data_IF_202492983029
#
_entry.id   IF_202492983029
#
_cell.length_a   1.000
_cell.length_b   1.000
_cell.length_c   1.000
_cell.angle_alpha   90.00
_cell.angle_beta   90.00
_cell.angle_gamma   90.00
#
_symmetry.space_group_name_H-M   'P 1'
#
loop_
_entity.id
_entity.type
_entity.pdbx_description
1 polymer ?
#
# COMPACT_ATOMS: atom_id res chain seq x y z
N UNK A 1 17.62 -0.21 14.80
CA UNK A 1 16.67 -0.36 14.21
C UNK A 1 15.95 0.11 13.10
N UNK A 2 16.22 -0.39 12.16
CA UNK A 2 15.29 0.44 10.62
C UNK A 2 14.03 0.54 11.38
N UNK A 3 13.31 2.01 11.33
CA UNK A 3 11.83 2.16 11.45
C UNK A 3 10.83 1.56 10.31
N UNK A 4 11.49 1.25 8.94
CA UNK A 4 11.28 0.76 8.07
C UNK A 4 11.57 -0.81 7.66
N UNK A 5 10.38 -2.14 7.88
CA UNK A 5 11.37 -3.14 6.97
C UNK A 5 10.32 -3.24 6.11
N UNK A 6 12.26 -4.28 5.49
CA UNK A 6 11.47 -4.80 3.63
C UNK A 6 12.49 -6.03 3.76
N UNK A 7 11.20 -7.05 3.24
CA UNK A 7 11.88 -8.44 3.83
C UNK A 7 11.35 -9.62 2.59
N UNK A 8 12.17 -10.28 2.74
CA UNK A 8 11.89 -12.26 2.03
C UNK A 8 10.16 -12.30 2.01
N UNK A 9 9.71 -11.85 3.14
CA UNK A 9 8.30 -12.14 3.27
C UNK A 9 7.76 -10.52 2.22
N UNK A 10 8.05 -9.26 2.38
CA UNK A 10 7.82 -8.57 1.33
C UNK A 10 7.65 -8.90 -0.42
N UNK A 11 8.97 -8.93 -0.29
CA UNK A 11 9.43 -9.70 -1.54
C UNK A 11 8.70 -10.96 -2.36
N UNK A 12 8.31 -12.12 -1.69
CA UNK A 12 7.11 -13.01 -1.70
C UNK A 12 5.68 -12.52 -2.12
N UNK A 13 5.32 -11.67 -1.03
CA UNK A 13 3.67 -11.39 -1.23
C UNK A 13 3.95 -10.59 -2.86
N UNK A 14 4.86 -9.54 -3.08
CA UNK A 14 4.84 -8.91 -4.55
C UNK A 14 4.64 -9.97 -5.40
N UNK A 15 5.20 -11.34 -5.28
CA UNK A 15 5.03 -12.86 -6.40
C UNK A 15 3.71 -12.77 -6.80
N UNK A 16 3.25 -13.11 -5.23
CA UNK A 16 1.96 -14.04 -4.87
C UNK A 16 0.75 -13.01 -5.77
N UNK A 17 0.99 -11.56 -5.10
CA UNK A 17 -0.23 -11.08 -5.97
C UNK A 17 -0.77 -10.63 -7.13
N UNK A 18 -2.04 -11.27 -7.51
CA UNK A 18 -2.54 -11.73 -8.79
C UNK A 18 -2.48 -10.59 -9.40
N UNK A 19 -1.71 -10.69 -10.73
CA UNK A 19 -1.71 -9.35 -11.53
C UNK A 19 -3.07 -9.19 -12.81
N UNK A 20 -4.46 -9.74 -11.52
CA UNK A 20 -5.42 -8.95 -12.36
C UNK A 20 -5.94 -7.43 -13.04
N UNK A 21 -6.79 -7.05 -13.44
CA UNK A 21 -7.27 -5.41 -13.56
C UNK A 21 -8.31 -5.37 -12.15
N UNK A 22 -8.53 -4.41 -11.07
CA UNK A 22 -8.83 -3.97 -9.82
C UNK A 22 -9.28 -2.28 -10.37
N UNK A 23 -10.56 -2.07 -9.67
CA UNK A 23 -11.33 -0.55 -10.00
C UNK A 23 -10.36 -0.16 -8.28
N UNK A 24 -10.16 -0.74 -7.41
CA UNK A 24 -9.90 -0.49 -6.59
C UNK A 24 -9.01 -1.35 -5.51
N UNK A 25 -7.73 -0.83 -4.78
CA UNK A 25 -7.36 -1.67 -4.23
C UNK A 25 -7.12 -1.36 -2.65
N UNK A 26 -7.20 -2.15 -1.56
CA UNK A 26 -6.53 -1.15 -0.19
C UNK A 26 -5.21 -2.39 0.51
N UNK A 27 -4.27 -1.23 0.51
CA UNK A 27 -3.44 -2.12 1.14
C UNK A 27 -3.10 -1.76 2.68
N UNK A 28 -3.01 -2.66 3.40
CA UNK A 28 -2.87 -2.74 4.99
C UNK A 28 -1.72 -3.03 5.55
N UNK A 29 -1.42 -2.46 6.48
CA UNK A 29 -0.08 -1.98 6.95
C UNK A 29 1.47 -1.96 6.02
N UNK A 30 0.72 -0.96 5.45
CA UNK A 30 1.74 -0.52 3.79
C UNK A 30 3.27 -0.64 4.22
N UNK A 31 3.32 -0.18 5.37
CA UNK A 31 5.04 0.28 5.58
C UNK A 31 5.54 1.18 4.62
N UNK A 32 6.58 1.39 3.80
CA UNK A 32 6.91 1.63 2.90
C UNK A 32 6.03 1.92 1.36
N UNK A 33 4.98 1.37 1.47
CA UNK A 33 4.00 1.12 0.31
C UNK A 33 4.55 -0.01 -0.75
N UNK A 34 5.61 -0.42 -0.47
CA UNK A 34 5.94 -2.10 -1.08
C UNK A 34 4.92 -2.53 -2.27
N UNK A 35 3.63 -3.02 -1.81
CA UNK A 35 2.64 -3.93 -2.21
C UNK A 35 1.46 -3.05 -2.94
N UNK A 36 1.37 -2.06 -2.68
CA UNK A 36 0.17 -0.66 -3.27
C UNK A 36 0.87 -0.70 -4.57
N UNK A 37 2.26 -0.15 -4.48
CA UNK A 37 3.27 0.51 -5.40
C UNK A 37 2.75 -0.31 -6.47
N UNK A 38 3.61 -1.80 -5.82
CA UNK A 38 3.77 -2.82 -7.19
C UNK A 38 2.50 -3.47 -7.54
N UNK A 39 1.50 -3.41 -7.48
CA UNK A 39 0.18 -2.96 -7.89
C UNK A 39 -0.53 -2.22 -8.94
N UNK A 40 0.12 -0.66 -8.69
CA UNK A 40 -0.03 0.33 -9.30
C UNK A 40 -0.75 0.72 -10.64
N UNK A 41 0.00 -0.15 -11.85
CA UNK A 41 -0.53 -0.41 -13.43
C UNK A 41 -1.95 -1.15 -13.35
N UNK A 42 -2.24 -2.09 -12.26
CA UNK A 42 -3.05 -2.99 -12.69
C UNK A 42 -4.37 -2.77 -11.67
N UNK A 43 -4.00 -1.25 -11.03
CA UNK A 43 -5.61 -0.92 -9.90
C UNK A 43 -5.85 0.79 -10.58
N UNK A 44 -7.25 1.05 -10.81
CA UNK A 44 -7.39 2.20 -11.35
C UNK A 44 -7.24 3.05 -9.96
N UNK A 45 -7.06 2.72 -8.65
CA UNK A 45 -7.07 3.34 -7.22
C UNK A 45 -6.43 2.21 -6.90
N UNK A 46 -5.34 2.78 -5.84
CA UNK A 46 -5.02 2.20 -4.62
C UNK A 46 -4.81 3.06 -2.96
N UNK A 47 -5.10 2.81 -2.56
CA UNK A 47 -5.36 3.66 -0.85
C UNK A 47 -4.45 2.25 -0.32
N UNK A 48 -3.40 2.96 -0.03
CA UNK A 48 -2.70 2.44 1.68
C UNK A 48 -3.11 3.21 2.87
N UNK A 49 -3.01 2.19 3.93
CA UNK A 49 -3.00 2.52 5.21
C UNK A 49 -1.94 2.17 6.21
N UNK A 50 -1.30 3.27 7.01
CA UNK A 50 0.16 3.06 7.88
C UNK A 50 -0.02 3.94 9.25
N UNK A 51 0.34 3.13 10.00
CA UNK A 51 0.41 3.20 11.09
C UNK A 51 1.38 4.27 11.53
N UNK A 52 2.84 4.08 11.10
CA UNK A 52 4.25 4.62 11.91
C UNK A 52 4.25 5.67 10.73
N UNK A 53 4.92 6.55 11.41
CA UNK A 53 5.14 7.88 11.25
C UNK A 53 6.30 8.04 9.68
N UNK A 54 6.79 7.13 10.34
CA UNK A 54 8.37 7.15 9.32
C UNK A 54 7.98 6.14 7.89
N UNK A 55 7.47 5.12 7.96
CA UNK A 55 6.62 4.38 6.87
C UNK A 55 5.84 5.59 6.34
N UNK A 56 5.06 5.90 6.87
CA UNK A 56 3.38 6.57 6.09
C UNK A 56 4.14 7.88 5.22
N UNK A 57 5.64 8.60 5.78
CA UNK A 57 6.27 9.68 5.17
C UNK A 57 6.79 9.18 3.72
N UNK A 58 7.27 7.70 4.20
CA UNK A 58 8.09 6.84 3.22
C UNK A 58 7.07 6.80 2.08
N UNK A 59 5.90 6.05 2.37
CA UNK A 59 4.93 5.33 1.24
C UNK A 59 4.44 6.82 0.51
N UNK A 60 4.32 7.79 0.86
CA UNK A 60 3.73 9.38 0.36
C UNK A 60 5.08 9.92 -0.57
N UNK A 61 6.66 9.44 -0.32
CA UNK A 61 7.77 9.93 -1.03
C UNK A 61 7.65 9.35 -2.04
N UNK A 62 7.60 7.85 -1.63
CA UNK A 62 7.76 6.83 -2.94
C UNK A 62 6.88 7.05 -4.19
N UNK A 63 5.36 7.60 -4.02
CA UNK A 63 4.58 7.49 -4.84
C UNK A 63 4.89 8.56 -5.76
N UNK A 64 5.83 9.81 -4.90
CA UNK A 64 5.80 11.04 -5.34
C UNK A 64 6.77 11.02 -6.07
N UNK A 65 7.90 10.40 -6.07
CA UNK A 65 8.98 9.71 -6.92
C UNK A 65 9.21 9.41 -8.02
N UNK A 66 7.65 8.59 -8.13
CA UNK A 66 6.97 7.38 -9.46
C UNK A 66 6.03 8.12 -9.91
N UNK A 67 6.12 9.60 -9.86
CA UNK A 67 5.44 10.51 -10.40
C UNK A 67 3.74 10.03 -10.57
N UNK A 68 3.49 8.92 -9.48
CA UNK A 68 1.96 8.48 -9.84
C UNK A 68 1.12 9.43 -8.91
N UNK A 69 -0.12 10.02 -9.45
CA UNK A 69 -1.32 10.68 -9.55
C UNK A 69 -1.23 10.78 -7.88
N UNK A 70 -2.26 11.79 -6.99
CA UNK A 70 -3.12 11.83 -6.15
C UNK A 70 -4.24 11.08 -5.87
N UNK A 71 -4.86 11.07 -7.43
CA UNK A 71 -6.03 10.16 -7.18
C UNK A 71 -6.28 8.72 -7.50
N UNK A 72 -4.57 8.37 -7.87
CA UNK A 72 -4.60 6.94 -8.44
C UNK A 72 -3.96 6.53 -7.20
N UNK A 73 -3.15 7.24 -6.19
CA UNK A 73 -2.61 6.75 -5.20
C UNK A 73 -2.72 7.29 -4.02
N UNK A 74 -2.82 6.96 -2.84
CA UNK A 74 -3.59 7.76 -1.41
C UNK A 74 -2.83 6.93 -0.46
N UNK A 75 -2.04 7.71 0.33
CA UNK A 75 -1.99 6.80 1.50
C UNK A 75 -2.56 7.46 2.89
N UNK A 76 -2.90 6.78 3.49
CA UNK A 76 -4.06 7.03 5.01
C UNK A 76 -3.59 6.83 5.83
N UNK A 77 -3.12 7.87 6.77
CA UNK A 77 -2.52 7.75 8.15
C UNK A 77 -3.73 7.28 8.95
N UNK A 78 -3.74 5.85 9.61
CA UNK A 78 -5.06 5.10 10.37
C UNK A 78 -4.21 3.99 11.34
N UNK A 79 -4.92 3.46 11.54
CA UNK A 79 -4.85 1.77 12.07
C UNK A 79 -5.95 0.91 11.98
N UNK A 80 -5.89 -0.30 12.08
CA UNK A 80 -6.66 -1.31 12.02
C UNK A 80 -7.93 -1.31 12.87
N UNK A 81 -7.82 -1.04 13.45
CA UNK A 81 -9.11 -0.59 14.40
C UNK A 81 -10.46 0.51 14.16
N UNK A 82 -9.68 1.36 12.77
CA UNK A 82 -10.43 2.58 12.83
C UNK A 82 -11.41 2.08 11.04
N UNK A 83 -12.35 2.38 11.06
CA UNK A 83 -13.06 1.51 9.75
C UNK A 83 -13.10 2.69 8.33
N UNK A 84 -12.22 1.45 7.41
CA UNK A 84 -12.36 2.32 5.74
C UNK A 84 -13.52 1.53 5.33
N UNK A 85 -14.63 2.86 5.28
CA UNK A 85 -16.00 2.50 5.17
C UNK A 85 -16.16 1.72 3.54
N UNK A 86 -15.01 2.26 2.44
CA UNK A 86 -15.40 1.81 1.41
C UNK A 86 -15.06 0.21 1.23
N UNK A 87 -15.80 -0.32 0.07
CA UNK A 87 -15.47 -1.64 -0.28
C UNK A 87 -14.33 -1.63 -1.30
N UNK A 88 -13.60 -2.68 -1.55
CA UNK A 88 -12.30 -2.56 -2.52
C UNK A 88 -12.35 -3.61 -3.07
N UNK A 89 -11.85 -4.30 -4.31
CA UNK A 89 -11.62 -5.42 -5.22
C UNK A 89 -10.92 -6.41 -4.88
N UNK A 90 -9.84 -5.87 -4.27
CA UNK A 90 -8.75 -6.23 -3.39
C UNK A 90 -8.52 -5.87 -2.27
N UNK A 91 -7.69 -6.58 -1.55
CA UNK A 91 -7.19 -6.32 -0.44
C UNK A 91 -6.10 -6.96 -0.07
N UNK A 92 -5.03 -6.43 0.14
CA UNK A 92 -3.32 -6.57 0.44
C UNK A 92 -3.25 -6.25 1.71
N UNK A 93 -2.40 -7.10 2.33
CA UNK A 93 -2.33 -6.82 4.20
C UNK A 93 -1.03 -7.78 3.66
N UNK A 94 0.01 -7.30 4.54
CA UNK A 94 1.07 -7.37 4.96
C UNK A 94 1.33 -7.26 6.86
N UNK A 95 1.35 -7.52 7.86
CA UNK A 95 1.03 -7.09 9.16
C UNK A 95 2.45 -7.58 9.89
N UNK A 96 3.18 -7.25 10.78
CA UNK A 96 4.17 -7.21 11.26
C UNK A 96 4.28 -8.27 12.23
#
# INVERSE_FOLDING_TARGET
MSDIYIGSDSTKLMKYIKRDSYDSVLDLCAGSGVQGLNIIENAEKVVEVELNDVAYNAAILNGKINGISPKKYEVRKSNLYQMVPEQFDCIISNPP
#
